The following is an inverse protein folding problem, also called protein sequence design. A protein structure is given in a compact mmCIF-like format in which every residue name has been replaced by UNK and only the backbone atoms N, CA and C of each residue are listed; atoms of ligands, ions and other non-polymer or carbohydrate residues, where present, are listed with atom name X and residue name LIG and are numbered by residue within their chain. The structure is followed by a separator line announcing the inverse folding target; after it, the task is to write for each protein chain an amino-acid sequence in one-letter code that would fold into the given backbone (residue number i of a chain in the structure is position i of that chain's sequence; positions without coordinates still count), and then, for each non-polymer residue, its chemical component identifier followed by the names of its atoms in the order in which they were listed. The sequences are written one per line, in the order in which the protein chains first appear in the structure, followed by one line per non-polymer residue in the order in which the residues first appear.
data_IF_699798104939
#
_entry.id   IF_699798104939
#
_cell.length_a   1.000
_cell.length_b   1.000
_cell.length_c   1.000
_cell.angle_alpha   90.00
_cell.angle_beta   90.00
_cell.angle_gamma   90.00
#
_symmetry.space_group_name_H-M   'P 1'
#
loop_
_entity.id
_entity.type
_entity.pdbx_description
1 polymer ?
#
# COMPACT_ATOMS: atom_id res chain seq x y z
N UNK A 1 9.07 19.68 -21.75
CA UNK A 1 8.87 18.12 -22.30
C UNK A 1 9.69 18.02 -21.41
N UNK A 2 9.16 17.29 -19.85
CA UNK A 2 10.33 16.53 -18.75
C UNK A 2 9.69 15.04 -18.16
N UNK A 3 10.33 14.08 -18.89
CA UNK A 3 10.04 12.67 -18.38
C UNK A 3 10.29 12.50 -17.19
N UNK A 4 9.25 12.93 -16.43
CA UNK A 4 9.64 12.18 -14.30
C UNK A 4 9.05 11.12 -14.84
N UNK A 5 10.49 10.79 -14.01
CA UNK A 5 10.58 8.67 -13.69
C UNK A 5 9.35 8.35 -12.82
N UNK A 6 9.24 7.26 -13.66
CA UNK A 6 8.23 6.49 -12.80
C UNK A 6 9.04 5.76 -11.77
N UNK A 7 8.83 6.32 -10.49
CA UNK A 7 8.59 5.78 -9.42
C UNK A 7 7.74 4.86 -9.31
N UNK A 8 7.67 3.86 -8.87
CA UNK A 8 6.14 2.57 -8.30
C UNK A 8 6.04 3.26 -7.33
N UNK A 9 5.10 3.90 -7.86
CA UNK A 9 4.02 4.35 -6.77
C UNK A 9 2.67 3.89 -6.58
N UNK A 10 2.57 2.54 -5.80
CA UNK A 10 1.94 1.56 -6.14
C UNK A 10 1.41 0.40 -4.79
N UNK A 11 0.87 0.39 -3.93
CA UNK A 11 0.60 -0.32 -2.43
C UNK A 11 0.20 -1.50 -2.64
N UNK A 12 -0.46 -1.79 -3.74
CA UNK A 12 -1.04 -3.39 -3.45
C UNK A 12 -1.23 -4.07 -4.69
N UNK A 13 -0.96 -4.97 -5.35
CA UNK A 13 -1.30 -6.02 -6.39
C UNK A 13 -1.97 -7.16 -6.09
N UNK A 14 -3.05 -7.03 -6.92
CA UNK A 14 -3.98 -8.26 -6.45
C UNK A 14 -3.75 -9.17 -7.96
N UNK A 15 -4.30 -10.49 -7.99
CA UNK A 15 -4.00 -11.26 -9.23
C UNK A 15 -5.21 -12.12 -9.24
N UNK A 16 -5.81 -12.37 -9.92
CA UNK A 16 -6.83 -13.47 -10.15
C UNK A 16 -6.44 -14.53 -11.48
N UNK A 17 -6.45 -15.45 -11.49
CA UNK A 17 -5.85 -16.10 -12.26
C UNK A 17 -7.03 -17.80 -12.77
N UNK A 18 -7.51 -18.01 -13.89
CA UNK A 18 -8.68 -18.88 -14.03
C UNK A 18 -7.68 -20.15 -15.12
N UNK A 19 -7.49 -21.34 -14.88
CA UNK A 19 -6.94 -22.29 -15.38
C UNK A 19 -7.29 -22.39 -16.92
N UNK A 20 -5.91 -22.68 -17.45
CA UNK A 20 -5.97 -22.27 -19.28
C UNK A 20 -4.55 -22.94 -19.31
N UNK A 21 -4.26 -24.22 -20.42
CA UNK A 21 -3.40 -24.95 -21.17
C UNK A 21 -1.83 -24.19 -21.81
N UNK A 22 -0.96 -24.44 -21.18
CA UNK A 22 0.78 -24.19 -21.77
C UNK A 22 0.46 -23.72 -23.49
N UNK A 23 1.78 -23.00 -22.97
CA UNK A 23 2.24 -23.24 -24.53
C UNK A 23 3.50 -22.03 -24.06
N UNK A 24 4.52 -21.82 -24.75
CA UNK A 24 5.81 -21.04 -25.22
C UNK A 24 5.58 -19.47 -24.74
N UNK A 25 6.52 -19.30 -24.32
CA UNK A 25 6.43 -17.63 -23.48
C UNK A 25 6.81 -16.08 -24.55
N UNK A 26 5.70 -15.83 -25.85
CA UNK A 26 6.02 -14.66 -26.02
C UNK A 26 5.51 -13.55 -25.05
N UNK A 27 5.99 -12.28 -24.67
CA UNK A 27 5.64 -11.64 -23.56
C UNK A 27 4.54 -11.41 -24.19
N UNK A 28 3.47 -11.73 -22.74
CA UNK A 28 1.87 -11.54 -22.74
C UNK A 28 1.62 -10.02 -22.79
N UNK A 29 0.89 -9.12 -24.32
CA UNK A 29 0.38 -7.67 -23.67
C UNK A 29 -0.77 -7.56 -22.86
N UNK A 30 -0.26 -6.94 -21.90
CA UNK A 30 -1.61 -6.82 -20.80
C UNK A 30 -2.52 -5.77 -22.13
N UNK A 31 -3.74 -5.80 -21.49
CA UNK A 31 -4.92 -4.88 -22.53
C UNK A 31 -5.10 -4.40 -20.86
N UNK A 32 -5.28 -2.55 -20.53
CA UNK A 32 -5.34 -2.05 -19.94
C UNK A 32 -7.20 -1.65 -19.93
N UNK A 33 -8.08 -2.64 -18.65
CA UNK A 33 -9.33 -2.76 -18.91
C UNK A 33 -10.16 -2.08 -17.30
N UNK A 34 -8.96 -0.30 -17.06
CA UNK A 34 -9.76 0.08 -15.88
C UNK A 34 -10.75 1.17 -15.60
N UNK A 35 -11.09 1.35 -17.42
CA UNK A 35 -11.96 2.31 -17.39
C UNK A 35 -13.78 1.24 -17.38
N UNK A 36 -13.40 -0.06 -17.37
CA UNK A 36 -14.75 -1.09 -17.28
C UNK A 36 -14.96 -0.82 -15.38
N UNK A 37 -14.28 -0.66 -14.57
CA UNK A 37 -14.14 -0.39 -13.17
C UNK A 37 -14.24 0.35 -12.54
N UNK A 38 -13.76 1.73 -13.04
CA UNK A 38 -13.43 3.08 -12.57
C UNK A 38 -12.64 3.92 -13.21
N UNK A 39 -13.24 5.32 -13.23
CA UNK A 39 -12.57 6.55 -13.84
C UNK A 39 -11.60 7.08 -13.07
N UNK A 40 -11.19 6.87 -12.29
CA UNK A 40 -10.06 6.87 -10.73
C UNK A 40 -8.68 6.74 -11.10
N UNK A 41 -7.97 7.31 -11.83
CA UNK A 41 -6.54 7.24 -11.71
C UNK A 41 -6.11 6.38 -10.76
N UNK A 42 -5.89 6.75 -10.03
CA UNK A 42 -5.86 5.36 -8.59
C UNK A 42 -5.55 4.02 -8.38
N UNK A 43 -6.14 3.83 -9.67
CA UNK A 43 -6.57 2.11 -9.91
C UNK A 43 -6.43 2.07 -10.78
N UNK A 44 -5.84 1.03 -11.22
CA UNK A 44 -5.45 0.50 -12.62
C UNK A 44 -6.09 -1.07 -12.37
N UNK A 45 -6.01 -1.56 -13.46
CA UNK A 45 -6.75 -3.21 -13.70
C UNK A 45 -6.08 -3.11 -15.24
N UNK A 46 -5.63 -4.55 -15.17
CA UNK A 46 -4.84 -5.05 -16.97
C UNK A 46 -5.66 -6.70 -16.92
N UNK A 47 -5.19 -6.57 -18.18
CA UNK A 47 -6.16 -8.19 -18.62
C UNK A 47 -4.72 -9.04 -19.44
N UNK A 48 -4.22 -10.27 -18.84
CA UNK A 48 -3.22 -10.73 -19.95
C UNK A 48 -4.44 -11.90 -20.76
N UNK A 49 -4.84 -12.06 -21.92
CA UNK A 49 -6.20 -12.69 -21.88
C UNK A 49 -5.16 -14.10 -22.52
N UNK A 50 -3.89 -14.21 -22.70
CA UNK A 50 -3.42 -15.19 -22.76
C UNK A 50 -3.27 -16.48 -21.84
N UNK A 51 -3.10 -15.91 -20.74
CA UNK A 51 -3.40 -16.49 -19.49
C UNK A 51 -5.02 -16.82 -18.67
N UNK A 52 -5.33 -15.86 -19.14
CA UNK A 52 -7.09 -15.64 -18.83
C UNK A 52 -6.70 -15.34 -17.44
N UNK A 53 -5.39 -14.04 -16.90
CA UNK A 53 -5.26 -13.71 -15.56
C UNK A 53 -5.38 -11.84 -15.78
N UNK A 54 -6.19 -11.82 -14.63
CA UNK A 54 -6.22 -10.28 -14.34
C UNK A 54 -5.48 -9.90 -13.10
N UNK A 55 -4.98 -8.45 -13.35
CA UNK A 55 -4.27 -7.79 -12.43
C UNK A 55 -4.53 -6.87 -12.20
N UNK A 56 -4.58 -6.24 -10.59
CA UNK A 56 -5.02 -4.79 -10.17
C UNK A 56 -4.39 -4.17 -9.21
N UNK A 57 -4.15 -2.86 -9.34
CA UNK A 57 -3.90 -2.15 -7.97
C UNK A 57 -4.35 -1.50 -7.38
N UNK A 58 -4.50 -1.38 -6.69
CA UNK A 58 -5.42 -0.19 -5.43
C UNK A 58 -4.32 0.51 -4.48
N UNK A 59 -4.34 2.54 -4.93
CA UNK A 59 -3.64 2.97 -4.10
C UNK A 59 -4.55 2.83 -2.83
N UNK A 60 -4.26 2.78 -1.77
CA UNK A 60 -3.87 2.92 -0.30
C UNK A 60 -2.97 2.32 0.68
N UNK A 61 -1.90 3.99 0.31
CA UNK A 61 -0.85 4.09 1.30
C UNK A 61 -0.68 3.35 2.78
N UNK A 62 -1.97 3.45 3.07
CA UNK A 62 -2.08 3.12 4.93
C UNK A 62 -2.93 1.73 5.17
N UNK A 63 -3.10 1.24 4.12
CA UNK A 63 -3.91 0.11 3.80
C UNK A 63 -5.99 0.32 4.57
N UNK A 64 -5.74 1.32 5.60
CA UNK A 64 -6.97 1.60 6.20
C UNK A 64 -7.19 3.18 5.64
N UNK A 65 -8.84 3.15 5.82
CA UNK A 65 -9.70 4.34 5.50
C UNK A 65 -8.82 6.11 5.73
N UNK A 66 -8.56 6.40 5.03
CA UNK A 66 -7.54 7.66 5.21
C UNK A 66 -8.53 8.94 4.85
N UNK A 67 -8.69 9.86 5.69
CA UNK A 67 -9.43 11.02 5.29
C UNK A 67 -8.67 12.59 5.22
N UNK A 68 -8.58 13.17 4.77
CA UNK A 68 -8.06 14.57 5.03
C UNK A 68 -8.67 15.30 6.07
N UNK A 69 -7.65 15.66 7.09
CA UNK A 69 -7.67 16.07 8.20
C UNK A 69 -9.07 17.65 8.51
N UNK A 70 -9.59 17.98 7.03
CA UNK A 70 -10.17 19.04 6.75
C UNK A 70 -11.36 18.61 5.57
N UNK A 71 -11.88 17.59 5.52
CA UNK A 71 -12.83 17.07 4.58
C UNK A 71 -13.20 17.44 3.02
N UNK A 72 -11.56 17.52 2.31
CA UNK A 72 -11.35 17.92 1.16
C UNK A 72 -11.42 19.73 1.19
N UNK A 73 -10.10 19.98 1.86
CA UNK A 73 -9.32 21.19 0.76
C UNK A 73 -7.71 21.11 1.37
N UNK A 74 -6.49 20.85 0.93
CA UNK A 74 -5.24 20.61 1.17
C UNK A 74 -4.71 22.23 2.33
N UNK A 75 -5.25 22.36 3.25
CA UNK A 75 -4.52 23.50 4.36
C UNK A 75 -4.42 22.73 5.82
N UNK A 76 -3.64 21.22 6.05
CA UNK A 76 -2.21 21.75 6.88
C UNK A 76 -1.62 20.77 6.60
N UNK A 77 -1.80 19.63 5.78
CA UNK A 77 -1.05 18.50 4.74
C UNK A 77 -0.83 16.92 5.77
N UNK A 78 -1.33 17.52 6.99
CA UNK A 78 -1.67 16.08 8.08
C UNK A 78 -2.57 15.00 7.59
N UNK A 79 -2.58 14.01 7.21
CA UNK A 79 -3.81 12.48 6.98
C UNK A 79 -4.52 12.15 8.34
N UNK A 80 -5.18 11.84 8.67
CA UNK A 80 -6.24 10.67 9.33
C UNK A 80 -6.62 10.16 9.01
N UNK A 81 -5.85 8.64 9.54
CA UNK A 81 -6.25 7.38 9.73
C UNK A 81 -7.17 6.44 10.70
N UNK A 82 -8.34 5.84 10.19
CA UNK A 82 -9.60 5.16 10.73
C UNK A 82 -8.60 3.94 11.47
N UNK A 83 -7.70 3.00 12.02
CA UNK A 83 -6.78 2.62 12.40
C UNK A 83 -8.07 0.97 11.99
N UNK A 84 -8.84 1.14 12.91
CA UNK A 84 -10.12 0.11 12.31
C UNK A 84 -10.87 -0.18 11.33
N UNK A 85 -10.86 0.69 10.26
CA UNK A 85 -11.60 0.41 8.91
C UNK A 85 -10.78 0.26 8.24
N UNK A 86 -10.82 -0.94 7.46
CA UNK A 86 -10.17 -1.27 5.92
C UNK A 86 -10.89 -0.09 4.58
N UNK A 87 -9.20 0.00 4.21
CA UNK A 87 -9.57 1.45 3.00
C UNK A 87 -11.06 1.14 2.00
N UNK A 88 -11.71 1.62 1.37
CA UNK A 88 -12.99 1.04 0.94
C UNK A 88 -12.39 0.54 -0.45
N UNK A 89 -11.64 0.97 -0.99
CA UNK A 89 -11.26 0.80 -2.50
C UNK A 89 -10.31 -0.39 -2.77
N UNK A 90 -9.81 -1.01 -1.94
CA UNK A 90 -9.38 -2.30 -2.05
C UNK A 90 -10.17 -3.45 -0.89
N UNK A 91 -10.86 -2.79 -0.56
CA UNK A 91 -11.58 -3.62 1.20
C UNK A 91 -13.08 -4.20 -0.16
N UNK A 92 -13.54 -3.44 -0.97
CA UNK A 92 -14.64 -3.38 -1.64
C UNK A 92 -14.49 -4.48 -2.70
N UNK A 93 -13.34 -4.75 -3.49
CA UNK A 93 -12.88 -5.12 -4.83
C UNK A 93 -12.16 -6.64 -4.01
N UNK A 94 -11.61 -6.88 -3.23
CA UNK A 94 -10.81 -7.85 -2.69
C UNK A 94 -11.44 -9.13 -3.15
N UNK A 95 -12.73 -9.14 -2.67
CA UNK A 95 -13.45 -10.54 -3.10
C UNK A 95 -13.23 -11.13 -4.41
N UNK A 96 -12.90 -10.48 -5.19
CA UNK A 96 -12.79 -10.95 -6.76
C UNK A 96 -11.85 -11.26 -7.07
N UNK A 97 -10.08 -11.60 -5.82
CA UNK A 97 -9.30 -11.73 -6.40
C UNK A 97 -8.99 -13.01 -5.43
N UNK A 98 -7.55 -14.19 -6.61
CA UNK A 98 -7.88 -15.58 -5.97
C UNK A 98 -5.72 -15.04 -5.18
N UNK A 99 -5.19 -13.95 -5.56
CA UNK A 99 -4.08 -13.74 -4.70
C UNK A 99 -3.52 -11.96 -4.33
N UNK A 100 -3.80 -12.09 -3.22
CA UNK A 100 -3.63 -10.75 -2.47
C UNK A 100 -2.12 -10.18 -1.94
N UNK A 101 -1.14 -9.29 -2.76
CA UNK A 101 -0.30 -8.87 -1.89
C UNK A 101 -0.50 -7.67 -1.74
N UNK A 102 -0.19 -7.33 0.16
CA UNK A 102 -0.07 -6.58 0.86
C UNK A 102 1.22 -5.82 0.93
N UNK A 103 1.08 -4.41 1.03
CA UNK A 103 2.46 -4.01 0.91
C UNK A 103 1.89 -2.24 1.87
N UNK A 104 2.66 -1.88 2.65
CA UNK A 104 2.94 -0.34 3.11
C UNK A 104 3.42 -0.12 4.23
N UNK A 105 4.28 0.84 4.70
CA UNK A 105 5.29 1.08 5.47
C UNK A 105 5.76 2.42 5.30
N UNK A 106 6.00 3.18 4.08
CA UNK A 106 6.94 4.26 3.69
C UNK A 106 5.98 5.54 4.24
N UNK A 107 4.75 5.38 3.99
CA UNK A 107 3.67 6.38 4.50
C UNK A 107 3.32 6.13 5.84
N UNK A 108 3.63 5.42 6.86
CA UNK A 108 3.74 6.01 8.05
C UNK A 108 4.54 6.90 8.40
N UNK A 109 5.70 7.48 8.16
CA UNK A 109 6.68 8.47 8.37
C UNK A 109 6.08 9.55 8.33
N UNK A 110 5.21 10.00 7.63
CA UNK A 110 4.67 11.43 7.64
C UNK A 110 3.88 11.47 9.18
N UNK A 111 3.79 12.62 9.53
CA UNK A 111 2.83 13.72 10.65
C UNK A 111 1.25 12.76 9.89
N UNK A 112 0.93 12.25 10.84
CA UNK A 112 -0.62 11.50 10.95
C UNK A 112 -1.03 11.60 12.54
N UNK A 113 -2.17 11.74 12.22
CA UNK A 113 -3.34 11.84 13.12
C UNK A 113 -4.46 10.24 13.49
N UNK A 114 -4.95 9.72 14.11
CA UNK A 114 -5.05 8.21 14.43
C UNK A 114 -6.05 8.36 14.92
N UNK A 115 -7.36 7.82 14.52
CA UNK A 115 -8.86 7.88 15.04
C UNK A 115 -8.42 6.06 15.02
N UNK A 116 -9.82 5.67 15.99
CA UNK A 116 -10.41 4.47 16.37
C UNK A 116 -11.39 4.32 16.82
N UNK A 117 -12.56 3.84 16.27
CA UNK A 117 -14.11 3.75 16.15
C UNK A 117 -14.64 4.88 16.28
N UNK A 118 -14.05 5.80 15.74
CA UNK A 118 -14.42 6.81 15.57
C UNK A 118 -14.08 8.27 16.93
N UNK A 119 -12.96 7.94 17.68
CA UNK A 119 -12.46 8.41 18.67
C UNK A 119 -11.20 8.52 18.28
N UNK A 120 -10.65 10.08 18.58
CA UNK A 120 -9.46 10.00 18.65
C UNK A 120 -8.25 9.62 19.75
N UNK A 121 -7.41 8.79 18.97
CA UNK A 121 -6.37 8.36 19.50
C UNK A 121 -5.18 8.07 19.92
N UNK A 122 -4.83 9.48 18.99
CA UNK A 122 -3.27 10.08 19.20
C UNK A 122 -3.22 10.85 17.79
N UNK A 123 -1.72 11.34 18.15
CA UNK A 123 -0.67 11.52 16.93
C UNK A 123 0.49 10.83 16.66
N UNK A 124 1.04 10.78 15.41
CA UNK A 124 2.38 11.00 15.15
C UNK A 124 3.04 12.20 14.96
N UNK A 125 4.19 12.47 15.51
CA UNK A 125 4.64 13.87 15.05
C UNK A 125 3.97 14.83 14.77
N UNK A 126 3.03 14.88 15.24
CA UNK A 126 2.51 16.24 15.05
C UNK A 126 2.38 17.57 15.23
N UNK A 127 3.22 17.47 16.40
CA UNK A 127 3.95 18.84 17.08
C UNK A 127 2.74 19.82 18.12
N UNK A 128 1.64 19.15 18.42
CA UNK A 128 0.62 19.16 19.24
C UNK A 128 0.79 19.10 20.62
N UNK A 129 0.45 19.63 21.49
CA UNK A 129 0.94 19.35 23.13
C UNK A 129 -0.37 18.75 23.89
N UNK A 130 -1.37 18.84 22.87
CA UNK A 130 -2.34 18.37 23.62
C UNK A 130 -2.79 16.98 23.18
N UNK A 131 -2.12 16.34 22.19
CA UNK A 131 -2.42 15.31 21.81
C UNK A 131 -1.93 13.91 22.10
N UNK A 132 -2.17 13.15 22.08
CA UNK A 132 -1.26 11.59 22.72
C UNK A 132 -0.30 11.45 21.66
N UNK A 133 0.66 11.10 21.94
CA UNK A 133 1.74 10.89 21.01
C UNK A 133 1.70 9.55 20.45
N UNK A 134 1.76 8.64 19.70
CA UNK A 134 1.55 7.27 19.20
C UNK A 134 2.71 6.75 18.35
N UNK A 135 3.10 5.68 18.90
CA UNK A 135 4.04 5.16 18.05
C UNK A 135 4.11 5.36 16.95
N UNK A 136 4.42 5.48 15.55
CA UNK A 136 4.00 4.69 13.91
C UNK A 136 4.12 3.13 13.94
N UNK A 137 4.69 3.03 14.55
CA UNK A 137 4.88 1.03 14.60
C UNK A 137 3.76 0.36 14.82
N UNK A 138 3.16 1.48 16.37
CA UNK A 138 1.70 0.58 16.94
C UNK A 138 0.90 1.13 15.73
N UNK A 139 0.87 2.39 14.87
CA UNK A 139 -0.27 2.46 13.97
C UNK A 139 0.14 1.67 13.02
N UNK A 140 0.96 1.33 12.22
CA UNK A 140 1.03 0.21 11.24
C UNK A 140 0.95 -1.27 11.72
N UNK A 141 0.96 -1.59 12.97
CA UNK A 141 0.85 -2.44 13.47
C UNK A 141 -1.03 -3.09 13.64
N UNK A 142 -1.83 -1.88 14.07
CA UNK A 142 -2.89 -1.91 13.97
C UNK A 142 -3.49 -1.89 12.56
N UNK A 143 -3.09 -1.18 12.12
CA UNK A 143 -3.49 -0.94 10.11
C UNK A 143 -3.10 -2.05 9.47
N UNK A 144 -2.11 -3.38 9.63
CA UNK A 144 -1.74 -4.25 9.13
C UNK A 144 -2.60 -5.33 9.91
N UNK A 145 -3.33 -5.35 11.61
CA UNK A 145 -4.41 -6.08 11.69
C UNK A 145 -5.71 -6.18 11.67
N UNK A 146 -6.14 -5.03 10.95
CA UNK A 146 -7.49 -4.51 10.50
C UNK A 146 -7.40 -5.36 8.61
N UNK A 147 -6.27 -4.87 8.31
CA UNK A 147 -6.26 -5.46 6.87
C UNK A 147 -6.51 -7.14 6.84
N UNK A 148 -5.27 -7.59 7.59
CA UNK A 148 -5.42 -8.83 7.86
C UNK A 148 -6.64 -9.80 8.29
N UNK A 149 -7.63 -8.89 9.19
CA UNK A 149 -9.01 -9.20 9.63
C UNK A 149 -9.69 -9.21 8.63
N UNK A 150 -9.62 -8.05 7.47
CA UNK A 150 -10.97 -8.01 6.82
C UNK A 150 -10.77 -8.48 5.34
N UNK A 151 -9.06 -9.10 5.54
CA UNK A 151 -8.84 -10.49 4.60
C UNK A 151 -9.50 -11.52 4.86
N UNK A 152 -9.17 -11.92 5.89
CA UNK A 152 -9.54 -13.39 6.70
C UNK A 152 -10.99 -13.31 6.81
N UNK A 153 -11.82 -12.72 7.17
CA UNK A 153 -13.09 -12.38 7.80
C UNK A 153 -13.78 -12.68 6.81
N UNK A 154 -13.56 -12.37 5.31
CA UNK A 154 -13.93 -12.39 4.08
C UNK A 154 -13.79 -13.65 3.33
N UNK A 155 -13.56 -14.98 4.59
CA UNK A 155 -13.13 -16.47 3.72
C UNK A 155 -14.28 -17.24 3.57
N UNK A 156 -15.31 -16.09 3.56
CA UNK A 156 -16.71 -17.26 3.09
C UNK A 156 -16.95 -16.65 1.47
N UNK A 157 -15.83 -16.74 0.65
CA UNK A 157 -16.15 -16.30 -0.83
C UNK A 157 -16.63 -17.12 -1.40
N UNK A 158 -17.86 -16.63 -2.27
CA UNK A 158 -18.47 -17.21 -3.54
C UNK A 158 -17.61 -18.38 -3.76
N UNK A 159 -17.86 -19.79 -3.70
CA UNK A 159 -17.01 -20.83 -4.27
C UNK A 159 -15.92 -21.36 -3.53
N UNK A 160 -15.65 -21.56 -1.99
CA UNK A 160 -15.28 -22.61 -1.54
C UNK A 160 -13.56 -22.68 -1.84
N UNK A 161 -12.58 -21.44 -2.93
CA UNK A 161 -11.75 -21.65 -2.36
C UNK A 161 -11.15 -20.78 -1.36
N UNK A 162 -10.26 -20.71 -0.54
CA UNK A 162 -8.97 -19.98 -0.04
C UNK A 162 -8.56 -18.97 -0.63
N UNK A 163 -8.23 -17.28 -1.31
CA UNK A 163 -7.61 -17.15 -1.21
C UNK A 163 -5.90 -17.24 -0.68
N UNK A 164 -5.06 -17.19 -1.51
CA UNK A 164 -3.62 -16.85 -0.79
C UNK A 164 -3.15 -15.46 -0.88
N UNK A 165 -2.76 -15.00 0.30
CA UNK A 165 -2.41 -13.20 0.99
C UNK A 165 -0.66 -13.43 0.89
N UNK A 166 0.19 -12.56 0.71
CA UNK A 166 1.38 -12.53 0.45
C UNK A 166 1.50 -10.95 1.24
N UNK A 167 2.21 -10.94 2.39
CA UNK A 167 2.47 -9.99 2.91
C UNK A 167 4.18 -9.47 2.83
N UNK A 168 4.00 -8.28 1.87
CA UNK A 168 5.33 -8.22 1.20
C UNK A 168 6.38 -6.94 2.41
N UNK A 169 7.56 -7.11 2.39
CA UNK A 169 8.20 -6.57 3.55
C UNK A 169 8.37 -5.05 3.43
N UNK A 170 8.88 -4.43 4.27
CA UNK A 170 8.60 -3.47 4.33
C UNK A 170 9.83 -2.58 3.43
N UNK A 171 9.69 -1.48 2.00
CA UNK A 171 10.76 -1.31 1.89
C UNK A 171 11.60 -0.19 2.27
N UNK A 172 12.98 -0.35 2.60
CA UNK A 172 13.77 0.44 3.53
C UNK A 172 14.34 1.83 2.08
N UNK A 173 14.63 2.83 2.97
CA UNK A 173 14.99 3.68 2.68
C UNK A 173 16.72 3.77 1.85
N UNK A 174 17.18 4.14 1.05
CA UNK A 174 18.46 3.54 0.37
C UNK A 174 19.50 5.25 -0.14
N UNK A 175 18.54 6.37 0.08
CA UNK A 175 19.09 7.93 0.64
C UNK A 175 19.82 7.83 1.57
N UNK A 176 21.60 8.66 0.56
CA UNK A 176 22.44 8.93 1.61
C UNK A 176 22.38 10.44 1.50
N UNK A 177 22.44 10.95 2.97
CA UNK A 177 22.80 11.84 3.35
C UNK A 177 21.33 13.10 4.09
N UNK A 178 20.44 12.25 3.91
CA UNK A 178 19.06 13.10 3.88
C UNK A 178 18.27 12.13 3.92
N UNK A 179 16.37 12.54 4.35
CA UNK A 179 15.01 11.97 3.92
C UNK A 179 14.80 12.04 2.23
N UNK A 180 13.98 11.42 1.66
CA UNK A 180 13.26 10.96 0.08
C UNK A 180 12.97 12.16 0.17
N UNK A 181 12.10 13.42 0.95
CA UNK A 181 11.75 14.52 0.86
C UNK A 181 12.77 15.68 0.55
N UNK A 182 14.17 15.35 0.46
CA UNK A 182 15.13 16.53 0.67
C UNK A 182 15.93 16.40 -0.91
N UNK A 183 15.11 15.89 -1.44
CA UNK A 183 16.04 16.30 -2.69
C UNK A 183 17.07 15.04 -3.10
N UNK A 184 17.53 14.20 -2.18
CA UNK A 184 18.47 13.78 -2.30
C UNK A 184 19.03 12.41 -3.08
N UNK A 185 19.46 11.89 -3.81
CA UNK A 185 19.83 10.56 -4.04
C UNK A 185 21.12 9.55 -3.82
N UNK A 186 20.57 8.82 -4.38
CA UNK A 186 20.87 7.21 -4.49
C UNK A 186 22.36 6.91 -5.43
N UNK A 187 23.13 7.73 -5.01
CA UNK A 187 24.54 7.36 -5.55
C UNK A 187 25.51 6.20 -5.96
N UNK A 188 25.26 5.56 -5.07
CA UNK A 188 25.72 4.08 -4.58
C UNK A 188 25.44 2.89 -5.80
N UNK A 189 26.32 2.58 -6.51
CA UNK A 189 26.86 1.36 -7.66
C UNK A 189 26.84 0.26 -7.29
N UNK A 190 26.87 -0.09 -6.01
CA UNK A 190 27.24 -1.73 -5.57
C UNK A 190 26.13 -1.50 -4.07
N UNK A 191 26.06 -2.83 -3.80
CA UNK A 191 25.37 -3.10 -2.22
C UNK A 191 26.21 -2.77 -1.02
N UNK A 192 25.66 -2.46 -0.34
CA UNK A 192 26.65 -2.63 1.00
C UNK A 192 26.86 -4.20 1.17
N UNK A 193 28.46 -3.97 1.42
CA UNK A 193 28.88 -5.48 2.30
C UNK A 193 27.98 -5.51 3.40
N UNK A 194 28.56 -6.81 4.49
CA UNK A 194 28.01 -7.27 5.62
C UNK A 194 28.64 -6.52 6.73
N UNK A 195 29.16 -5.78 6.77
CA UNK A 195 29.77 -4.59 7.91
C UNK A 195 29.43 -2.76 7.36
N UNK A 196 29.23 -2.78 6.28
CA UNK A 196 29.42 -1.29 5.85
C UNK A 196 27.37 -0.82 6.33
N UNK A 197 26.32 -1.42 6.58
CA UNK A 197 25.78 -0.40 7.11
C UNK A 197 24.74 -1.27 8.10
N UNK A 198 24.64 -0.76 9.79
CA UNK A 198 23.66 -1.39 10.20
C UNK A 198 22.78 -1.22 10.47
N UNK A 199 21.35 -2.15 10.63
CA UNK A 199 20.12 -1.87 10.50
C UNK A 199 19.65 -1.34 11.94
N UNK A 200 19.44 0.04 11.81
CA UNK A 200 18.97 0.44 13.49
C UNK A 200 17.79 1.26 13.29
N UNK A 201 16.65 1.61 14.45
CA UNK A 201 15.94 2.13 14.20
C UNK A 201 15.11 2.14 13.39
N UNK A 202 14.79 3.17 12.24
CA UNK A 202 14.02 2.84 11.10
C UNK A 202 14.58 2.41 10.06
N UNK A 203 15.96 1.68 9.88
CA UNK A 203 16.14 0.79 9.06
C UNK A 203 16.08 -0.58 8.80
N UNK A 204 14.91 -1.18 10.36
CA UNK A 204 15.07 -2.83 10.64
C UNK A 204 13.25 -2.72 9.88
#
# INVERSE_FOLDING_TARGET
MVEEAGSVRRSFFLFRCKKGQGAACPVDQPEDISLRYTTGYNFKRWHLPKHNLTLATFWAPFLVRTTDACGGQTLDGILTLHLDEPHPSWSAEIGAFDYVIVLAGQWFFRPLVYYRSGQLLGCSACGQDNVTEVSRFQAYRAALRTTLRAITGRNGRKGGGGGTTFLRTFLLAHFEHGDWTDGESCPRTRPFGSDEKKLEGYDL
#
